data_IF_661255749429
#
_entry.id   IF_661255749429
#
_cell.length_a   1.000
_cell.length_b   1.000
_cell.length_c   1.000
_cell.angle_alpha   90.00
_cell.angle_beta   90.00
_cell.angle_gamma   90.00
#
_symmetry.space_group_name_H-M   'P 1'
#
loop_
_entity.id
_entity.type
_entity.pdbx_description
1 polymer ?
#
# COMPACT_ATOMS: atom_id res chain seq x y z
N UNK A 1 4.00 19.49 -4.79
CA UNK A 1 4.33 20.03 -4.12
C UNK A 1 5.28 19.26 -2.95
N UNK A 2 6.45 20.76 -2.39
CA UNK A 2 7.37 19.90 -1.89
C UNK A 2 7.72 19.34 -1.13
N UNK A 3 8.05 18.18 -0.99
CA UNK A 3 8.15 16.91 -0.08
C UNK A 3 8.91 17.69 1.19
N UNK A 4 8.28 17.88 2.23
CA UNK A 4 8.49 18.26 3.40
C UNK A 4 9.41 17.32 4.18
N UNK A 5 8.85 16.35 3.71
CA UNK A 5 9.77 15.07 4.32
C UNK A 5 10.56 13.98 3.42
N UNK A 6 11.76 13.93 3.65
CA UNK A 6 12.63 13.26 2.83
C UNK A 6 12.68 11.92 3.19
N UNK A 7 12.16 10.81 2.40
CA UNK A 7 12.31 9.40 2.98
C UNK A 7 13.19 8.63 3.00
N UNK A 8 13.42 7.61 3.59
CA UNK A 8 14.70 6.87 3.77
C UNK A 8 14.73 5.93 2.55
N UNK A 9 15.95 5.32 2.33
CA UNK A 9 16.25 4.51 1.45
C UNK A 9 15.13 3.13 1.78
N UNK A 10 14.82 2.53 2.26
CA UNK A 10 14.26 1.45 2.92
C UNK A 10 12.43 1.56 2.91
N UNK A 11 11.43 1.01 2.36
CA UNK A 11 10.24 1.75 2.21
C UNK A 11 9.59 -0.03 3.06
N UNK A 12 8.27 0.19 3.95
CA UNK A 12 7.73 -0.78 3.89
C UNK A 12 6.33 -0.68 3.32
N UNK A 13 5.92 -1.69 2.62
CA UNK A 13 4.47 -1.64 2.28
C UNK A 13 3.43 -2.65 2.54
N UNK A 14 2.36 -2.33 3.64
CA UNK A 14 1.89 -3.38 4.33
C UNK A 14 -0.07 -2.97 4.01
N UNK A 15 -0.94 -3.93 4.68
CA UNK A 15 -1.69 -3.33 4.88
C UNK A 15 -2.44 -3.21 6.67
N UNK A 16 -3.32 -2.29 6.83
CA UNK A 16 -3.19 -2.09 8.23
C UNK A 16 -4.94 -2.02 8.35
N UNK A 17 -5.77 -2.00 9.41
CA UNK A 17 -7.17 -2.12 9.83
C UNK A 17 -7.31 -1.42 10.85
N UNK A 18 -8.25 -0.32 10.60
CA UNK A 18 -8.86 0.59 11.73
C UNK A 18 -10.41 -0.33 12.37
N UNK A 19 -10.77 -0.58 13.49
CA UNK A 19 -11.53 -1.42 13.81
C UNK A 19 -13.20 -0.46 13.15
N UNK A 20 -13.69 -0.98 12.89
CA UNK A 20 -15.37 -0.16 12.48
C UNK A 20 -16.45 -1.14 12.51
N UNK A 21 -17.14 -1.12 13.66
CA UNK A 21 -18.20 -2.52 13.16
C UNK A 21 -19.94 -1.70 12.15
N UNK A 22 -19.61 -0.42 12.28
CA UNK A 22 -21.21 0.38 11.52
C UNK A 22 -21.06 -0.22 10.32
N UNK A 23 -22.68 0.04 9.56
CA UNK A 23 -22.85 0.04 8.44
C UNK A 23 -21.95 0.84 7.62
N UNK A 24 -21.02 0.00 6.55
CA UNK A 24 -20.51 0.68 5.59
C UNK A 24 -19.89 0.03 4.86
N UNK A 25 -20.62 0.45 3.15
CA UNK A 25 -20.25 -0.34 2.10
C UNK A 25 -18.92 -1.33 1.47
N UNK A 26 -17.92 -0.40 2.31
CA UNK A 26 -16.68 -1.31 1.93
C UNK A 26 -16.32 -1.67 2.85
N UNK A 27 -16.76 -1.98 4.21
CA UNK A 27 -16.15 -2.92 5.42
C UNK A 27 -15.38 -4.29 5.04
N UNK A 28 -14.26 -4.42 5.76
CA UNK A 28 -13.70 -5.72 5.24
C UNK A 28 -13.88 -6.42 6.37
N UNK A 29 -13.63 -7.75 6.39
CA UNK A 29 -13.57 -9.09 7.44
C UNK A 29 -12.55 -9.50 7.03
N UNK A 30 -11.39 -9.29 7.93
CA UNK A 30 -10.23 -10.05 7.80
C UNK A 30 -10.14 -11.42 9.13
N UNK A 31 -10.45 -12.53 8.73
CA UNK A 31 -10.52 -13.43 9.23
C UNK A 31 -9.02 -13.80 10.76
N UNK A 32 -8.24 -13.52 10.15
CA UNK A 32 -7.12 -13.84 10.89
C UNK A 32 -6.14 -12.34 11.47
N UNK A 33 -6.87 -11.30 11.74
CA UNK A 33 -6.88 -10.47 12.18
C UNK A 33 -7.37 -9.96 13.69
N UNK A 34 -6.84 -9.69 15.03
CA UNK A 34 -7.56 -9.48 15.99
C UNK A 34 -8.67 -8.70 15.79
N UNK A 35 -8.80 -7.59 15.30
CA UNK A 35 -10.01 -6.73 15.22
C UNK A 35 -10.52 -7.54 13.38
N UNK A 36 -11.21 -8.17 13.68
CA UNK A 36 -11.71 -9.18 12.46
C UNK A 36 -12.65 -7.84 11.10
N UNK A 37 -13.43 -6.83 11.84
CA UNK A 37 -14.11 -5.90 11.05
C UNK A 37 -13.65 -4.67 10.95
N UNK A 38 -13.24 -4.07 10.24
CA UNK A 38 -13.20 -2.49 10.25
C UNK A 38 -13.14 -2.24 8.01
N UNK A 39 -11.95 -1.31 8.30
CA UNK A 39 -11.60 -0.32 7.00
C UNK A 39 -10.53 -1.35 6.76
N UNK A 40 -10.17 -1.30 5.77
CA UNK A 40 -8.76 -1.91 5.13
C UNK A 40 -8.33 -0.35 4.85
N UNK A 41 -6.98 -0.23 4.96
CA UNK A 41 -5.90 0.55 4.64
C UNK A 41 -4.60 -0.14 3.91
N UNK A 42 -4.31 0.23 2.93
CA UNK A 42 -3.27 0.14 2.20
C UNK A 42 -1.94 1.12 2.50
N UNK A 43 -0.83 0.75 3.18
CA UNK A 43 0.10 2.19 3.65
C UNK A 43 1.37 1.49 3.11
N UNK A 44 2.13 3.03 2.82
CA UNK A 44 3.91 3.07 2.78
C UNK A 44 4.47 3.40 3.76
N UNK A 45 5.09 2.61 4.63
CA UNK A 45 5.65 3.67 5.78
C UNK A 45 7.41 4.02 5.72
N UNK A 46 7.68 4.27 6.42
CA UNK A 46 9.49 4.03 6.98
C UNK A 46 9.52 2.96 8.17
N UNK A 47 10.84 2.67 7.93
CA UNK A 47 11.23 1.42 9.21
C UNK A 47 10.88 2.08 10.32
N UNK A 48 10.96 3.25 10.99
CA UNK A 48 10.77 3.87 12.13
C UNK A 48 8.64 4.03 12.33
N UNK A 49 8.31 3.39 11.22
CA UNK A 49 6.59 3.76 11.31
C UNK A 49 6.34 5.14 11.14
N UNK A 50 7.02 5.84 10.55
CA UNK A 50 6.43 6.92 10.08
C UNK A 50 5.46 7.00 8.62
N UNK A 51 4.36 7.36 8.55
CA UNK A 51 3.18 6.51 7.25
C UNK A 51 3.92 7.82 6.39
N UNK A 52 4.06 7.37 5.12
CA UNK A 52 4.26 8.82 3.68
C UNK A 52 2.91 8.92 2.92
N UNK A 53 2.40 7.63 3.28
CA UNK A 53 1.15 7.63 2.14
C UNK A 53 0.03 6.06 2.91
N UNK A 54 -1.08 6.78 2.41
CA UNK A 54 -1.90 6.18 2.51
C UNK A 54 -2.98 5.92 1.94
N UNK A 55 -3.62 4.57 1.52
CA UNK A 55 -5.41 4.44 0.73
C UNK A 55 -5.57 4.01 0.68
N UNK A 56 -7.38 4.09 1.42
CA UNK A 56 -8.10 3.93 1.44
C UNK A 56 -8.72 2.81 0.83
N UNK A 57 -9.30 1.15 1.00
CA UNK A 57 -10.08 0.11 0.74
C UNK A 57 -11.30 0.38 0.06
N UNK A 58 -11.52 0.88 -0.76
CA UNK A 58 -12.85 1.55 -1.56
C UNK A 58 -14.03 0.87 -1.45
N UNK A 59 -13.34 -0.48 -1.88
CA UNK A 59 -14.67 -1.88 -2.64
C UNK A 59 -14.24 -1.79 -3.95
N UNK A 60 -15.89 -1.99 -4.84
CA UNK A 60 -15.43 -2.39 -6.31
C UNK A 60 -16.05 -0.54 -6.76
N UNK A 61 -15.96 0.24 -6.22
CA UNK A 61 -15.94 1.59 -6.76
C UNK A 61 -14.33 2.26 -6.31
N UNK A 62 -13.23 1.72 -5.89
CA UNK A 62 -12.04 2.05 -5.64
C UNK A 62 -11.37 2.04 -7.20
N UNK A 63 -10.23 2.96 -7.15
CA UNK A 63 -9.37 3.60 -8.69
C UNK A 63 -8.36 2.55 -8.38
N UNK A 64 -8.10 1.38 -7.20
CA UNK A 64 -7.05 0.16 -7.58
C UNK A 64 -7.90 -1.18 -8.03
N UNK A 65 -9.51 -0.95 -8.00
CA UNK A 65 -9.95 -2.51 -7.76
C UNK A 65 -10.00 -2.81 -9.82
N UNK A 66 -10.19 -4.56 -9.32
CA UNK A 66 -10.46 -5.17 -10.77
C UNK A 66 -8.99 -5.97 -10.62
N UNK A 67 -8.75 -6.20 -12.42
CA UNK A 67 -7.54 -6.92 -12.20
C UNK A 67 -6.57 -6.61 -12.27
N UNK A 68 -5.82 -6.59 -11.65
CA UNK A 68 -4.46 -5.73 -11.41
C UNK A 68 -4.21 -5.52 -9.89
N UNK A 69 -5.12 -5.62 -8.97
CA UNK A 69 -5.44 -4.68 -7.82
C UNK A 69 -4.07 -4.18 -7.01
N UNK A 70 -3.51 -5.62 -6.90
CA UNK A 70 -2.55 -5.39 -5.82
C UNK A 70 -1.34 -4.40 -6.32
N UNK A 71 -0.91 -4.42 -7.99
CA UNK A 71 0.17 -3.74 -8.60
C UNK A 71 -0.65 -2.26 -8.86
N UNK A 72 -1.80 -2.22 -8.49
CA UNK A 72 -2.52 -0.94 -9.26
C UNK A 72 -1.80 0.16 -7.40
N UNK A 73 -2.13 -1.17 -6.38
CA UNK A 73 -2.20 -0.22 -5.21
C UNK A 73 -1.02 0.23 -4.64
N UNK A 74 0.54 -1.03 -5.45
CA UNK A 74 1.52 -0.91 -4.77
C UNK A 74 2.29 0.89 -6.16
N UNK A 75 1.97 1.00 -7.04
CA UNK A 75 2.02 1.87 -7.90
C UNK A 75 1.73 3.45 -7.41
N UNK A 76 0.18 3.03 -6.78
CA UNK A 76 -0.75 3.99 -6.59
C UNK A 76 0.29 5.16 -5.16
N UNK A 77 0.81 3.68 -4.10
CA UNK A 77 1.22 4.28 -3.28
C UNK A 77 3.03 4.83 -3.55
N UNK A 78 3.54 4.05 -4.30
CA UNK A 78 4.64 4.73 -4.61
C UNK A 78 5.16 6.04 -5.51
N UNK A 79 3.72 6.34 -6.09
CA UNK A 79 3.51 7.37 -7.47
C UNK A 79 5.02 8.54 -7.25
N UNK A 80 4.93 9.12 -6.05
CA UNK A 80 5.92 10.15 -6.02
C UNK A 80 7.39 9.61 -4.94
N UNK A 81 7.70 8.20 -5.49
CA UNK A 81 8.68 7.74 -4.20
C UNK A 81 9.17 6.43 -5.69
N UNK A 82 9.16 6.70 -6.79
CA UNK A 82 9.86 6.18 -8.03
C UNK A 82 10.95 6.68 -8.38
N UNK A 83 12.15 5.84 -8.82
CA UNK A 83 13.25 6.59 -9.53
C UNK A 83 14.09 7.45 -8.15
N UNK A 84 14.02 7.40 -7.24
CA UNK A 84 14.88 7.69 -5.93
C UNK A 84 15.89 7.26 -5.60
N UNK A 85 15.56 5.74 -5.79
CA UNK A 85 16.71 4.58 -5.43
C UNK A 85 16.35 3.62 -4.18
N UNK A 86 14.91 3.73 -3.55
CA UNK A 86 14.47 3.47 -2.41
C UNK A 86 13.68 1.69 -3.09
N UNK A 87 14.80 1.31 -1.42
CA UNK A 87 13.96 -0.65 -1.85
C UNK A 87 12.85 -1.03 -0.81
N UNK A 88 11.96 -1.51 -1.07
CA UNK A 88 10.43 -1.53 -1.18
C UNK A 88 10.19 -2.62 -0.27
N UNK A 89 9.88 -3.34 1.08
CA UNK A 89 9.45 -4.26 1.58
C UNK A 89 8.33 -4.87 1.81
N UNK A 90 7.70 -5.45 0.78
CA UNK A 90 6.26 -5.92 0.83
C UNK A 90 5.84 -7.53 1.17
N UNK A 91 4.72 -7.77 1.57
CA UNK A 91 4.57 -9.50 1.76
C UNK A 91 4.09 -9.84 0.20
N UNK A 92 3.92 -11.08 0.41
CA UNK A 92 3.87 -12.22 -0.86
C UNK A 92 2.35 -11.93 -1.75
N UNK A 93 1.65 -10.77 -0.68
CA UNK A 93 -0.10 -10.82 -1.76
C UNK A 93 0.52 -9.66 -2.84
N UNK A 94 1.37 -9.06 -2.78
CA UNK A 94 1.85 -8.00 -3.41
C UNK A 94 3.22 -8.34 -4.61
N UNK A 95 3.75 -9.09 -4.16
CA UNK A 95 4.78 -9.68 -5.34
C UNK A 95 4.17 -10.43 -6.51
N UNK A 96 5.20 -10.24 -7.54
CA UNK A 96 4.78 -10.85 -8.60
C UNK A 96 6.07 -10.43 -9.68
N UNK A 97 6.52 -11.31 -10.39
CA UNK A 97 7.37 -10.79 -11.74
C UNK A 97 7.19 -9.64 -12.27
N UNK A 98 6.32 -8.96 -12.77
CA UNK A 98 5.74 -8.07 -13.79
C UNK A 98 6.04 -7.14 -12.80
N UNK A 99 5.45 -7.01 -11.96
CA UNK A 99 5.59 -5.67 -10.50
C UNK A 99 7.49 -5.30 -10.38
N UNK A 100 7.89 -6.67 -10.01
CA UNK A 100 9.36 -6.53 -10.32
C UNK A 100 10.18 -5.67 -10.94
N UNK A 101 9.69 -6.53 -12.15
CA UNK A 101 10.44 -6.27 -13.41
C UNK A 101 10.03 -4.52 -13.61
N UNK A 102 9.06 -4.04 -12.97
CA UNK A 102 8.44 -2.80 -13.56
C UNK A 102 9.42 -2.05 -12.42
N UNK A 103 9.59 -1.91 -11.05
CA UNK A 103 10.10 -1.14 -10.29
C UNK A 103 11.42 -1.02 -10.71
N UNK A 104 12.25 -2.32 -10.93
CA UNK A 104 13.32 -2.28 -11.22
C UNK A 104 13.87 -1.37 -12.32
N UNK A 105 13.04 -0.81 -13.18
CA UNK A 105 12.82 0.00 -14.44
C UNK A 105 13.00 1.45 -13.77
N UNK A 106 12.19 1.60 -13.17
CA UNK A 106 12.23 2.82 -12.50
C UNK A 106 12.93 2.85 -11.06
N UNK A 107 14.62 1.84 -11.13
CA UNK A 107 15.11 2.00 -9.97
C UNK A 107 14.57 2.39 -8.56
N UNK A 108 13.49 1.27 -8.45
CA UNK A 108 12.83 1.02 -7.10
C UNK A 108 13.56 -0.41 -6.70
N UNK A 109 13.75 -0.96 -5.82
CA UNK A 109 14.13 -2.22 -5.31
C UNK A 109 13.23 -3.20 -4.66
#
# INVERSE_FOLDING_TARGET
MNDLICAQKELSLDESMILYRGRLLFRQYIKNKKHKYGMKLYMLTEPDGLVLRLHLYGGSADITCGKGHTVKVVLHLLKDFVEKGHSVYMDNFYNGYNLAAKLLTHKTY
#
